data_IF_942254646236
#
_entry.id   IF_942254646236
#
_cell.length_a   1.000
_cell.length_b   1.000
_cell.length_c   1.000
_cell.angle_alpha   90.00
_cell.angle_beta   90.00
_cell.angle_gamma   90.00
#
_symmetry.space_group_name_H-M   'P 1'
#
loop_
_entity.id
_entity.type
_entity.pdbx_description
1 polymer ?
#
# COMPACT_ATOMS: atom_id res chain seq x y z
N UNK A 1 38.66 -53.35 5.21
CA UNK A 1 37.68 -53.47 5.87
C UNK A 1 37.57 -52.19 6.30
N UNK A 2 36.44 -51.20 5.66
CA UNK A 2 35.31 -50.46 5.89
C UNK A 2 36.09 -49.24 5.81
N UNK A 3 36.00 -48.38 4.70
CA UNK A 3 35.46 -46.72 4.92
C UNK A 3 34.39 -46.50 4.03
N UNK A 4 33.29 -47.02 4.69
CA UNK A 4 31.75 -46.08 4.00
C UNK A 4 31.83 -45.30 3.56
N UNK A 5 31.54 -44.67 2.56
CA UNK A 5 31.01 -42.80 2.61
C UNK A 5 29.81 -42.64 2.65
N UNK A 6 30.62 -41.45 3.65
CA UNK A 6 29.71 -40.18 4.29
C UNK A 6 28.76 -39.66 3.53
N UNK A 7 29.03 -39.87 1.88
CA UNK A 7 28.08 -39.30 0.97
C UNK A 7 26.48 -40.11 0.68
N UNK A 8 26.77 -41.61 0.67
CA UNK A 8 25.70 -41.92 0.98
C UNK A 8 24.17 -41.98 1.77
N UNK A 9 24.94 -41.42 3.03
CA UNK A 9 23.83 -40.97 4.19
C UNK A 9 23.19 -39.71 3.86
N UNK A 10 23.36 -38.93 2.93
CA UNK A 10 22.88 -37.10 2.45
C UNK A 10 21.84 -37.13 1.69
N UNK A 11 21.75 -38.28 1.19
CA UNK A 11 20.85 -38.80 -0.11
C UNK A 11 19.45 -38.85 -0.12
N UNK A 12 19.21 -38.97 1.93
CA UNK A 12 18.01 -39.57 1.97
C UNK A 12 16.66 -38.66 2.83
N UNK A 13 17.53 -37.34 2.70
CA UNK A 13 16.20 -36.57 3.91
C UNK A 13 16.20 -35.35 3.03
N UNK A 14 15.47 -35.61 1.62
CA UNK A 14 14.13 -34.70 1.89
C UNK A 14 13.42 -34.96 2.69
N UNK A 15 12.89 -33.76 3.63
CA UNK A 15 12.46 -33.55 4.69
C UNK A 15 11.11 -33.03 3.51
N UNK A 16 10.03 -33.72 3.09
CA UNK A 16 9.55 -32.99 2.43
C UNK A 16 8.85 -32.39 3.63
N UNK A 17 8.40 -31.17 3.43
CA UNK A 17 7.44 -30.51 4.11
C UNK A 17 6.24 -30.70 4.07
N UNK A 18 5.58 -31.19 5.55
CA UNK A 18 4.23 -31.32 5.46
C UNK A 18 3.16 -30.45 4.37
N UNK A 19 2.38 -30.44 3.83
CA UNK A 19 1.41 -29.48 3.32
C UNK A 19 1.01 -28.54 4.49
N UNK A 20 1.75 -27.55 4.26
CA UNK A 20 1.50 -26.61 5.21
C UNK A 20 -0.27 -26.40 5.71
N UNK A 21 -0.96 -26.84 6.57
CA UNK A 21 -2.68 -26.56 6.71
C UNK A 21 -2.90 -25.44 7.04
N UNK A 22 -3.32 -24.58 5.91
CA UNK A 22 -3.73 -23.28 5.48
C UNK A 22 -4.84 -23.33 5.91
N UNK A 23 -5.61 -24.04 6.40
CA UNK A 23 -7.11 -24.58 6.72
C UNK A 23 -8.07 -24.42 5.22
N UNK A 24 -9.31 -23.97 5.20
CA UNK A 24 -10.23 -24.20 3.73
C UNK A 24 -10.51 -22.99 3.81
N UNK A 25 -9.94 -22.41 2.41
CA UNK A 25 -9.52 -21.31 2.12
C UNK A 25 -11.25 -20.46 1.67
N UNK A 26 -12.37 -21.54 1.95
CA UNK A 26 -13.76 -20.95 2.31
C UNK A 26 -14.09 -20.53 3.19
N UNK A 27 -13.66 -21.02 4.53
CA UNK A 27 -13.72 -20.45 5.83
C UNK A 27 -13.62 -19.06 6.02
N UNK A 28 -14.42 -18.18 6.34
CA UNK A 28 -13.95 -16.80 6.08
C UNK A 28 -12.91 -16.27 6.89
N UNK A 29 -12.47 -16.83 8.34
CA UNK A 29 -11.72 -17.21 9.63
C UNK A 29 -10.79 -17.17 8.80
N UNK A 30 -10.65 -17.83 7.78
CA UNK A 30 -9.01 -18.37 6.93
C UNK A 30 -8.77 -17.75 6.53
N UNK A 31 -9.76 -17.38 5.62
CA UNK A 31 -9.53 -17.12 4.42
C UNK A 31 -8.75 -14.90 4.04
N UNK A 32 -9.72 -14.43 5.89
CA UNK A 32 -9.14 -13.28 6.01
C UNK A 32 -8.07 -12.81 6.65
N UNK A 33 -7.35 -14.00 7.73
CA UNK A 33 -6.41 -14.12 8.65
C UNK A 33 -5.11 -14.14 7.66
N UNK A 34 -4.83 -13.12 6.93
CA UNK A 34 -3.35 -12.85 6.45
C UNK A 34 -2.22 -12.49 7.57
N UNK A 35 -0.80 -12.75 6.79
CA UNK A 35 -0.17 -11.77 8.16
C UNK A 35 0.34 -10.25 7.20
N UNK A 36 -0.32 -9.58 6.63
CA UNK A 36 -0.07 -8.47 6.13
C UNK A 36 -0.21 -7.79 7.27
N UNK A 37 0.21 -6.41 7.26
CA UNK A 37 0.56 -5.37 8.74
C UNK A 37 0.29 -3.93 7.55
N UNK A 38 0.18 -3.39 8.56
CA UNK A 38 -0.60 -1.59 8.13
C UNK A 38 0.38 -0.96 9.22
N UNK A 39 1.65 -0.42 9.53
CA UNK A 39 2.06 0.77 10.20
C UNK A 39 1.51 1.97 9.96
N UNK A 40 1.12 2.41 10.88
CA UNK A 40 1.25 4.21 10.92
C UNK A 40 1.99 5.09 12.06
N UNK A 41 2.20 5.83 11.67
CA UNK A 41 3.20 6.92 12.96
C UNK A 41 2.85 8.16 13.05
N UNK A 42 2.76 9.25 13.68
CA UNK A 42 2.84 10.48 13.91
C UNK A 42 3.65 11.40 13.96
N UNK A 43 4.15 12.67 13.28
CA UNK A 43 5.67 13.48 13.49
C UNK A 43 4.69 14.60 13.08
N UNK A 44 5.67 15.29 14.06
CA UNK A 44 5.91 17.05 13.95
C UNK A 44 6.67 17.55 13.28
N UNK A 45 6.44 18.39 12.06
CA UNK A 45 7.77 19.12 11.67
C UNK A 45 8.50 19.93 12.87
N UNK A 46 9.86 19.71 12.21
CA UNK A 46 10.84 20.78 13.05
C UNK A 46 10.37 22.07 13.00
N UNK A 47 10.06 22.63 11.52
CA UNK A 47 10.36 24.00 11.43
C UNK A 47 8.39 24.62 11.53
N UNK A 48 7.42 23.53 11.83
CA UNK A 48 6.07 23.92 11.80
C UNK A 48 5.60 22.73 13.11
N UNK A 49 5.93 23.05 14.67
CA UNK A 49 5.63 22.07 15.51
C UNK A 49 4.08 21.55 15.90
N UNK A 50 3.53 22.96 15.38
CA UNK A 50 2.04 22.89 15.53
C UNK A 50 1.09 21.44 14.24
N UNK A 51 2.05 21.59 13.29
CA UNK A 51 1.40 20.97 12.21
C UNK A 51 1.73 19.09 12.58
N UNK A 52 0.78 18.94 12.34
CA UNK A 52 1.16 16.96 12.77
C UNK A 52 0.86 16.44 11.25
N UNK A 53 1.96 15.55 11.04
CA UNK A 53 1.64 14.82 9.77
C UNK A 53 1.41 12.84 10.30
N UNK A 54 0.55 12.62 9.85
CA UNK A 54 0.11 11.29 9.46
C UNK A 54 0.73 10.59 8.83
N UNK A 55 1.54 9.17 9.11
CA UNK A 55 2.06 8.47 7.82
C UNK A 55 1.37 7.05 7.73
N UNK A 56 1.07 6.91 7.05
CA UNK A 56 0.79 5.18 7.12
C UNK A 56 1.42 4.19 6.24
N UNK A 57 1.64 3.15 6.33
CA UNK A 57 2.19 2.34 4.87
C UNK A 57 1.47 1.28 5.03
N UNK A 58 1.69 0.18 4.45
CA UNK A 58 1.29 -0.96 4.01
C UNK A 58 1.57 -1.92 3.19
N UNK A 59 1.37 -3.08 2.95
CA UNK A 59 1.55 -4.31 2.22
C UNK A 59 0.25 -5.00 1.68
N UNK A 60 -0.63 -5.12 1.18
CA UNK A 60 -1.98 -5.91 0.92
C UNK A 60 -1.56 -7.02 0.62
N UNK A 61 -2.22 -7.93 0.49
CA UNK A 61 -2.43 -9.52 0.00
C UNK A 61 -2.30 -9.38 -1.56
N UNK A 62 -1.19 -10.36 -2.01
CA UNK A 62 -1.23 -10.20 -3.07
C UNK A 62 -1.99 -11.10 -4.47
N UNK A 63 -2.78 -12.30 -3.79
CA UNK A 63 -3.24 -12.70 -4.80
C UNK A 63 -4.66 -12.31 -5.75
N UNK A 64 -4.36 -12.09 -6.79
CA UNK A 64 -5.12 -11.51 -7.69
C UNK A 64 -6.98 -12.46 -7.79
N UNK A 65 -6.98 -13.35 -7.69
CA UNK A 65 -8.70 -13.87 -7.16
C UNK A 65 -8.93 -13.65 -5.86
N UNK A 66 -7.90 -13.41 -4.85
CA UNK A 66 -8.39 -12.54 -3.52
C UNK A 66 -9.03 -10.96 -3.60
N UNK A 67 -9.50 -10.66 -4.11
CA UNK A 67 -9.57 -9.06 -4.18
C UNK A 67 -10.35 -8.95 -3.06
N UNK A 68 -11.43 -9.95 -2.49
CA UNK A 68 -12.24 -9.79 -1.10
C UNK A 68 -11.47 -9.54 -0.18
N UNK A 69 -9.95 -10.14 0.41
CA UNK A 69 -9.50 -10.19 1.10
C UNK A 69 -8.80 -9.18 1.22
N UNK A 70 -7.92 -8.51 -0.23
CA UNK A 70 -7.28 -7.25 0.29
C UNK A 70 -8.30 -6.06 0.23
N UNK A 71 -9.39 -6.16 -0.02
CA UNK A 71 -10.51 -5.03 -0.17
C UNK A 71 -10.88 -4.84 1.37
N UNK A 72 -10.93 -6.01 2.34
CA UNK A 72 -10.97 -6.34 3.88
C UNK A 72 -9.85 -5.56 4.43
N UNK A 73 -9.03 -5.90 4.36
CA UNK A 73 -7.69 -5.39 4.44
C UNK A 73 -7.12 -3.98 3.95
N UNK A 74 -7.64 -3.06 3.40
CA UNK A 74 -7.61 -1.96 2.94
C UNK A 74 -8.88 -1.23 3.68
N UNK A 75 -10.12 -1.61 4.12
CA UNK A 75 -11.20 -1.29 4.71
C UNK A 75 -11.10 -1.51 6.40
N UNK A 76 -9.99 -2.15 6.20
CA UNK A 76 -9.47 -2.58 8.14
C UNK A 76 -8.75 -1.28 8.24
N UNK A 77 -7.50 -1.25 7.27
CA UNK A 77 -6.23 -0.39 7.27
C UNK A 77 -7.52 1.22 7.86
N UNK A 78 -8.22 1.98 6.31
CA UNK A 78 -8.80 2.99 6.72
C UNK A 78 -9.65 3.59 7.85
N UNK A 79 -10.51 2.50 8.56
CA UNK A 79 -11.12 2.08 9.87
C UNK A 79 -9.78 2.58 11.35
N UNK A 80 -9.05 1.72 11.04
CA UNK A 80 -7.40 2.01 12.33
C UNK A 80 -6.95 3.65 12.36
N UNK A 81 -6.95 4.00 10.76
CA UNK A 81 -6.52 4.92 10.20
C UNK A 81 -7.33 6.20 10.78
N UNK A 82 -8.10 6.28 10.53
CA UNK A 82 -9.42 6.96 11.12
C UNK A 82 -9.62 6.82 12.87
N UNK A 83 -9.13 6.29 13.17
CA UNK A 83 -9.73 6.00 14.60
C UNK A 83 -8.54 6.72 15.19
N UNK A 84 -6.90 6.20 15.06
CA UNK A 84 -5.44 6.96 14.93
C UNK A 84 -5.28 8.20 14.66
N UNK A 85 -5.59 9.22 14.00
CA UNK A 85 -5.96 10.17 13.52
C UNK A 85 -6.85 10.99 14.50
N UNK A 86 -8.31 10.68 14.70
CA UNK A 86 -8.96 11.28 15.66
C UNK A 86 -8.56 10.96 17.45
N UNK A 87 -7.39 10.06 17.63
CA UNK A 87 -6.95 9.70 18.75
C UNK A 87 -5.73 11.06 19.01
N UNK A 88 -4.84 11.27 17.98
CA UNK A 88 -3.57 11.91 17.66
C UNK A 88 -4.36 13.60 17.81
N UNK A 89 -5.74 13.63 16.87
CA UNK A 89 -6.00 14.85 16.91
C UNK A 89 -6.90 15.73 18.28
N UNK A 90 -7.28 14.80 19.10
CA UNK A 90 -7.41 14.79 20.75
C UNK A 90 -6.09 14.95 21.34
N UNK A 91 -5.06 14.36 21.29
CA UNK A 91 -4.10 13.97 22.35
C UNK A 91 -3.61 15.48 21.83
N UNK A 92 -3.28 16.14 20.52
CA UNK A 92 -2.47 16.87 20.70
C UNK A 92 -3.13 18.93 19.89
N UNK A 93 -4.20 18.18 20.04
CA UNK A 93 -5.38 19.70 20.13
C UNK A 93 -4.95 19.82 18.57
N UNK A 94 -4.67 19.45 17.34
CA UNK A 94 -4.39 19.79 16.15
C UNK A 94 -5.39 19.10 15.09
N UNK A 95 -5.46 19.30 14.17
CA UNK A 95 -5.98 18.36 12.79
C UNK A 95 -4.79 17.87 12.05
N UNK A 96 -4.89 16.71 12.08
CA UNK A 96 -3.38 16.04 11.33
C UNK A 96 -3.70 15.56 9.89
N UNK A 97 -2.92 16.07 9.40
CA UNK A 97 -2.60 15.72 7.88
C UNK A 97 -2.34 14.38 7.73
N UNK A 98 -2.65 13.31 6.54
CA UNK A 98 -3.02 12.22 6.41
C UNK A 98 -2.02 11.65 4.87
N UNK A 99 -0.98 11.21 5.24
CA UNK A 99 -0.13 10.41 3.80
C UNK A 99 -0.67 8.78 4.18
N UNK A 100 -0.90 8.25 3.18
CA UNK A 100 -0.72 6.82 2.75
C UNK A 100 -0.03 6.48 1.78
N UNK A 101 1.06 5.26 2.58
CA UNK A 101 1.77 4.67 0.98
C UNK A 101 1.43 2.93 1.24
N UNK A 102 2.02 2.39 0.05
CA UNK A 102 2.54 1.17 -0.14
C UNK A 102 2.06 0.81 -0.71
N UNK A 103 2.43 -1.12 -0.94
CA UNK A 103 1.61 -1.92 -2.37
C UNK A 103 0.18 -2.25 -1.93
N UNK A 104 -0.84 -1.78 -2.80
CA UNK A 104 -2.13 -2.48 -2.52
C UNK A 104 -2.09 -3.42 -3.26
N UNK A 105 -1.71 -4.21 -4.38
CA UNK A 105 -1.53 -5.62 -5.27
C UNK A 105 -3.38 -5.37 -6.12
N UNK A 106 -3.51 -4.05 -6.41
CA UNK A 106 -4.58 -3.54 -6.91
C UNK A 106 -4.26 -2.43 -8.15
N UNK A 107 -5.04 -2.82 -9.27
CA UNK A 107 -5.20 -2.06 -10.02
C UNK A 107 -5.59 -0.57 -10.27
N UNK A 108 -5.68 0.87 -11.00
CA UNK A 108 -6.17 2.04 -11.09
C UNK A 108 -7.81 1.36 -11.45
N UNK A 109 -8.75 1.92 -10.91
CA UNK A 109 -10.14 1.66 -11.08
C UNK A 109 -10.76 0.13 -10.56
N UNK A 110 -9.85 -0.77 -9.83
CA UNK A 110 -10.21 -1.79 -9.02
C UNK A 110 -10.97 -1.17 -7.67
N UNK A 111 -12.11 -2.76 -7.08
CA UNK A 111 -12.37 -2.03 -6.13
C UNK A 111 -12.11 -1.83 -4.86
N UNK A 112 -10.84 -2.52 -4.82
CA UNK A 112 -9.54 -1.93 -3.28
C UNK A 112 -9.36 0.03 -3.66
N UNK A 113 -9.00 -0.36 -4.98
CA UNK A 113 -8.43 1.35 -5.31
C UNK A 113 -9.97 2.34 -5.44
N UNK A 114 -10.86 2.02 -6.02
CA UNK A 114 -12.05 2.80 -5.76
C UNK A 114 -12.55 2.96 -4.32
N UNK A 115 -12.34 2.16 -3.89
CA UNK A 115 -12.43 2.33 -2.12
C UNK A 115 -11.57 3.10 -1.66
N UNK A 116 -10.33 3.01 -1.36
CA UNK A 116 -9.57 4.23 -0.58
C UNK A 116 -9.60 5.39 -1.41
N UNK A 117 -10.18 5.47 -2.63
CA UNK A 117 -10.45 7.23 -2.78
C UNK A 117 -11.82 7.56 -3.04
N UNK A 118 -12.91 6.92 -2.27
CA UNK A 118 -14.13 7.15 -2.13
C UNK A 118 -14.93 8.20 -1.63
N UNK A 119 -14.00 8.30 -0.64
CA UNK A 119 -13.86 9.10 0.45
C UNK A 119 -14.47 10.64 -0.10
N UNK A 120 -13.79 10.68 -1.41
CA UNK A 120 -13.71 12.25 -1.91
C UNK A 120 -15.29 12.50 -3.14
N UNK A 121 -15.76 11.24 -3.44
CA UNK A 121 -16.65 11.46 -3.94
C UNK A 121 -17.91 12.08 -3.52
N UNK A 122 -18.59 13.18 -4.65
CA UNK A 122 -19.19 14.34 -4.46
C UNK A 122 -20.62 13.21 -3.85
N UNK A 123 -20.84 12.14 -4.06
CA UNK A 123 -22.21 10.98 -3.55
C UNK A 123 -22.15 11.03 -2.28
N UNK A 124 -20.54 11.09 -1.62
CA UNK A 124 -20.43 11.41 -0.09
C UNK A 124 -21.85 12.24 0.87
N UNK A 125 -21.75 13.09 -0.24
CA UNK A 125 -22.45 14.44 0.63
C UNK A 125 -23.82 13.98 1.34
N UNK A 126 -24.29 12.80 0.05
CA UNK A 126 -26.11 12.68 0.34
C UNK A 126 -26.27 11.51 1.04
N UNK A 127 -25.62 11.16 1.99
CA UNK A 127 -25.89 9.79 3.07
C UNK A 127 -25.52 10.37 4.43
N UNK A 128 -26.52 10.70 5.62
CA UNK A 128 -26.32 11.04 6.84
C UNK A 128 -25.78 10.16 7.44
N UNK A 129 -24.50 9.14 7.15
CA UNK A 129 -24.07 8.82 8.26
C UNK A 129 -22.61 9.13 8.50
N UNK A 130 -22.23 10.28 8.86
CA UNK A 130 -20.90 10.45 8.75
C UNK A 130 -20.11 9.99 9.08
N UNK A 131 -20.10 8.87 10.40
CA UNK A 131 -19.19 8.27 11.20
C UNK A 131 -18.80 7.05 10.62
N UNK A 132 -19.21 6.35 9.23
CA UNK A 132 -18.63 5.52 9.26
C UNK A 132 -17.71 5.49 7.47
N UNK A 133 -17.97 6.75 7.07
CA UNK A 133 -17.13 7.33 5.96
C UNK A 133 -15.64 7.34 6.10
N UNK A 134 -14.80 6.73 4.61
CA UNK A 134 -13.41 6.38 5.07
C UNK A 134 -12.84 7.72 4.90
N UNK A 135 -11.40 7.75 5.38
CA UNK A 135 -10.74 9.36 5.07
C UNK A 135 -10.60 9.59 3.63
N UNK A 136 -11.46 10.83 3.42
CA UNK A 136 -11.02 11.50 1.86
C UNK A 136 -9.50 11.49 1.60
N UNK A 137 -9.42 10.47 0.46
CA UNK A 137 -8.17 10.06 -0.02
C UNK A 137 -7.88 10.63 -1.23
N UNK A 138 -6.80 10.95 -1.95
CA UNK A 138 -6.63 11.15 -3.46
C UNK A 138 -5.44 9.84 -3.74
N UNK A 139 -5.10 9.76 -4.92
CA UNK A 139 -3.55 9.58 -5.22
C UNK A 139 -2.88 10.49 -5.96
N UNK A 140 -1.47 10.80 -5.40
CA UNK A 140 -0.80 11.94 -5.41
C UNK A 140 -0.72 12.30 -7.05
N UNK A 141 -0.44 10.74 -7.66
CA UNK A 141 -0.07 11.19 -9.21
C UNK A 141 -1.70 10.92 -10.21
N UNK A 142 -2.48 10.53 -9.48
CA UNK A 142 -4.20 10.40 -9.97
C UNK A 142 -4.33 12.35 -10.05
N UNK A 143 -4.06 12.75 -9.01
CA UNK A 143 -4.44 14.16 -8.67
C UNK A 143 -3.39 15.02 -9.50
N UNK A 144 -1.98 14.59 -9.83
CA UNK A 144 -1.43 15.88 -10.59
C UNK A 144 -1.36 15.52 -12.31
N UNK A 145 -1.37 14.36 -12.73
CA UNK A 145 -1.26 14.19 -14.02
C UNK A 145 -1.85 12.90 -14.66
N UNK A 146 -2.40 11.84 -13.81
CA UNK A 146 -2.78 10.78 -13.91
C UNK A 146 -2.19 9.73 -13.14
N UNK A 147 -2.37 8.06 -13.25
CA UNK A 147 -1.58 7.25 -12.38
C UNK A 147 -0.43 6.98 -13.42
N UNK A 148 0.73 6.18 -13.10
CA UNK A 148 1.46 5.73 -14.14
C UNK A 148 1.26 4.27 -14.49
N UNK A 149 2.01 4.03 -15.34
CA UNK A 149 1.56 2.74 -16.43
C UNK A 149 2.09 1.51 -15.61
N UNK A 150 2.87 1.90 -15.13
CA UNK A 150 3.45 0.63 -14.17
C UNK A 150 3.80 0.95 -13.05
N UNK A 151 3.80 0.64 -11.66
CA UNK A 151 4.88 0.49 -10.50
C UNK A 151 5.65 -0.69 -10.39
N UNK A 152 5.22 -1.80 -10.62
CA UNK A 152 5.89 -2.96 -11.31
C UNK A 152 5.89 -3.58 -12.23
N UNK A 153 6.80 -3.73 -12.83
CA UNK A 153 7.30 -4.62 -14.15
C UNK A 153 8.10 -5.80 -14.30
N UNK A 154 6.98 -6.79 -14.24
CA UNK A 154 7.95 -8.54 -14.52
C UNK A 154 7.06 -8.78 -15.81
N UNK A 155 8.01 -9.83 -16.45
CA UNK A 155 7.61 -10.43 -17.38
C UNK A 155 5.87 -10.69 -17.44
N UNK A 156 5.23 -11.03 -16.59
CA UNK A 156 3.91 -11.98 -16.53
C UNK A 156 3.32 -10.95 -15.74
N UNK A 157 3.56 -9.92 -15.34
CA UNK A 157 2.50 -8.64 -14.38
C UNK A 157 3.05 -7.13 -15.01
N UNK A 158 3.26 -5.87 -15.58
CA UNK A 158 3.29 -5.15 -15.62
C UNK A 158 2.18 -4.03 -15.34
N UNK A 159 1.85 -3.29 -14.00
CA UNK A 159 0.91 -2.37 -13.92
C UNK A 159 1.42 -1.56 -12.59
N UNK A 160 0.54 -0.84 -12.65
CA UNK A 160 0.45 0.23 -11.22
C UNK A 160 -0.34 -0.33 -10.15
N UNK A 161 0.42 -0.74 -8.63
CA UNK A 161 0.03 -1.46 -7.65
C UNK A 161 0.23 -0.89 -6.52
N UNK A 162 1.29 0.51 -6.63
CA UNK A 162 2.35 1.54 -5.27
C UNK A 162 1.90 2.33 -5.47
N UNK A 163 1.00 2.91 -4.61
CA UNK A 163 0.37 4.40 -4.47
C UNK A 163 0.94 5.12 -3.12
N UNK A 164 0.79 6.77 -3.67
CA UNK A 164 1.16 7.61 -2.54
C UNK A 164 -0.49 8.44 -2.47
N UNK A 165 -1.59 8.08 -0.97
CA UNK A 165 -2.34 8.75 -1.14
C UNK A 165 -2.21 10.03 -0.06
N UNK A 166 -3.13 11.05 -0.16
CA UNK A 166 -3.22 11.94 0.92
C UNK A 166 -4.43 12.44 0.62
N UNK A 167 -5.09 12.71 2.18
CA UNK A 167 -5.71 13.65 2.48
C UNK A 167 -5.97 15.04 2.28
N UNK A 168 -6.52 15.56 1.11
CA UNK A 168 -6.77 16.65 0.93
C UNK A 168 -7.47 17.81 1.96
N UNK A 169 -6.36 18.78 2.36
CA UNK A 169 -7.02 20.32 2.77
C UNK A 169 -6.21 21.27 2.54
N UNK A 170 -6.53 22.38 2.73
CA UNK A 170 -5.63 23.75 2.56
C UNK A 170 -4.28 23.74 3.18
N UNK A 171 -4.08 22.80 4.16
CA UNK A 171 -2.55 23.01 4.99
C UNK A 171 -1.61 21.77 4.31
N UNK A 172 -1.76 20.55 3.03
CA UNK A 172 -0.90 19.89 2.71
C UNK A 172 -1.17 19.79 1.07
N UNK A 173 -0.69 20.42 0.43
CA UNK A 173 -0.89 19.95 -1.21
C UNK A 173 0.52 18.89 -2.00
N UNK A 174 0.44 18.20 -2.90
CA UNK A 174 1.32 17.97 -3.65
C UNK A 174 1.98 18.70 -4.75
N UNK A 175 3.09 19.20 -4.93
CA UNK A 175 3.76 20.05 -5.18
C UNK A 175 4.29 19.74 -6.68
N UNK A 176 5.00 18.50 -6.22
CA UNK A 176 5.53 17.48 -7.71
C UNK A 176 6.11 15.84 -6.95
N UNK A 177 6.18 15.10 -7.76
CA UNK A 177 6.39 13.51 -8.01
C UNK A 177 7.42 13.24 -8.82
N UNK A 178 8.16 12.12 -8.42
CA UNK A 178 8.89 11.49 -9.11
C UNK A 178 8.31 10.88 -9.96
N UNK A 179 8.95 10.80 -11.50
CA UNK A 179 8.77 10.65 -12.63
C UNK A 179 9.29 8.97 -12.66
N UNK A 180 8.44 8.37 -13.55
CA UNK A 180 8.39 6.53 -13.56
C UNK A 180 8.81 6.67 -15.58
N UNK A 181 9.64 5.86 -15.68
CA UNK A 181 10.03 5.53 -17.04
C UNK A 181 8.87 4.75 -17.54
N UNK A 182 9.43 5.06 -19.01
CA UNK A 182 8.18 4.17 -20.09
C UNK A 182 8.62 3.09 -20.38
N UNK A 183 7.68 2.31 -20.34
CA UNK A 183 7.51 0.83 -20.36
C UNK A 183 8.35 0.60 -21.80
N UNK A 184 9.05 1.11 -22.29
CA UNK A 184 9.66 0.86 -23.83
C UNK A 184 11.37 1.45 -23.47
N UNK A 185 11.71 2.13 -22.63
CA UNK A 185 12.80 2.46 -21.92
C UNK A 185 13.65 1.23 -21.92
N UNK A 186 14.98 1.91 -22.22
CA UNK A 186 16.11 0.63 -21.80
C UNK A 186 16.30 0.47 -20.32
N UNK A 187 15.97 1.54 -19.21
CA UNK A 187 15.75 0.84 -18.16
C UNK A 187 14.82 -0.27 -17.19
N UNK A 188 13.89 -0.48 -18.02
CA UNK A 188 12.76 -1.71 -17.77
C UNK A 188 13.14 -2.26 -19.01
N UNK A 189 13.38 -2.23 -20.01
CA UNK A 189 13.02 -3.37 -20.97
C UNK A 189 13.61 -4.70 -20.72
N UNK A 190 12.57 -5.59 -20.97
CA UNK A 190 13.62 -7.03 -20.74
C UNK A 190 12.54 -7.44 -19.51
N UNK A 191 11.94 -6.95 -18.29
CA UNK A 191 11.42 -6.46 -16.99
C UNK A 191 12.37 -5.86 -16.18
N UNK A 192 11.86 -6.38 -14.88
CA UNK A 192 12.70 -5.96 -13.46
C UNK A 192 12.74 -7.15 -12.44
N UNK A 193 13.55 -7.64 -12.16
CA UNK A 193 14.74 -6.56 -11.30
C UNK A 193 15.63 -6.92 -12.30
N UNK A 194 16.52 -5.73 -12.38
CA UNK A 194 17.86 -6.29 -13.37
C UNK A 194 19.28 -5.25 -13.21
N UNK A 195 20.28 -5.01 -13.34
CA UNK A 195 21.45 -4.36 -13.33
C UNK A 195 21.32 -3.56 -12.42
N UNK A 196 20.53 -2.37 -13.12
CA UNK A 196 20.30 -0.38 -12.92
C UNK A 196 19.24 -0.54 -11.77
N UNK A 197 18.33 -1.76 -11.66
CA UNK A 197 17.40 -1.84 -10.72
C UNK A 197 16.80 -3.22 -10.12
N UNK A 198 16.99 -3.21 -8.14
CA UNK A 198 17.39 -4.32 -7.82
C UNK A 198 16.51 -4.76 -7.57
N UNK A 199 15.02 -4.28 -7.50
CA UNK A 199 13.62 -4.95 -7.17
C UNK A 199 12.97 -4.88 -8.86
N UNK A 200 11.42 -5.76 -8.85
CA UNK A 200 10.61 -5.64 -9.28
C UNK A 200 9.65 -4.30 -9.61
N UNK A 201 9.92 -3.84 -8.34
CA UNK A 201 8.81 -2.11 -8.10
C UNK A 201 10.35 -1.23 -8.49
N UNK A 202 9.28 -0.15 -9.03
CA UNK A 202 9.98 1.16 -9.15
C UNK A 202 9.87 1.45 -8.23
N UNK A 203 10.72 2.57 -7.34
CA UNK A 203 10.38 3.73 -6.18
C UNK A 203 9.59 4.54 -6.57
N UNK A 204 8.34 4.66 -5.91
CA UNK A 204 7.39 6.25 -5.99
C UNK A 204 7.72 7.38 -5.12
N UNK A 205 7.14 8.62 -5.62
CA UNK A 205 8.03 9.74 -4.60
C UNK A 205 7.49 11.05 -4.73
N UNK A 206 7.06 11.80 -3.94
CA UNK A 206 6.40 13.10 -3.66
C UNK A 206 7.04 13.78 -2.86
N UNK A 207 6.84 15.25 -3.49
CA UNK A 207 6.72 16.32 -2.61
C UNK A 207 5.58 16.96 -2.42
N UNK A 208 5.38 17.21 -0.65
CA UNK A 208 4.23 18.16 -0.35
C UNK A 208 4.80 19.74 0.11
N UNK A 209 4.11 20.68 -0.40
CA UNK A 209 3.99 21.78 0.22
C UNK A 209 2.77 21.46 1.35
N UNK A 210 3.70 22.13 3.22
CA UNK A 210 2.74 22.14 3.96
C UNK A 210 2.54 24.23 4.65
N UNK A 211 1.49 24.14 4.82
CA UNK A 211 1.22 25.58 4.78
C UNK A 211 0.87 25.64 5.95
N UNK A 212 0.94 27.14 7.09
CA UNK A 212 0.76 27.19 8.29
C UNK A 212 -0.88 27.81 7.69
N UNK A 213 -1.50 26.82 8.96
CA UNK A 213 -3.16 27.88 9.31
C UNK A 213 -3.21 28.98 9.54
#
# INVERSE_FOLDING_TARGET
MLASNINDLLLGLELKKAPEDHGDPNDPRVRLKRDCVGIMAAFKLKDLPDHVVIVANTHLYWDPEWADVKLAQAKYLLSRLALFRTLISKRLECTPSVVVAGDFNSTPGDKVYQYLISGNSRLASAVECLEDMPIPLCSVYAFTRGEPPFTNCTPDFTNTIDYILFSPTDSIKPVSFLELPELDSFDVVGGLPNYSHPSDHLPIGAEFEITRD
#
